data_IF_475365554531
#
_entry.id   IF_475365554531
#
_cell.length_a   1.000
_cell.length_b   1.000
_cell.length_c   1.000
_cell.angle_alpha   90.00
_cell.angle_beta   90.00
_cell.angle_gamma   90.00
#
_symmetry.space_group_name_H-M   'P 1'
#
loop_
_entity.id
_entity.type
_entity.pdbx_description
1 polymer ?
#
# COMPACT_ATOMS: atom_id res chain seq x y z
N UNK A 1 1.75 11.88 3.10
CA UNK A 1 2.15 13.35 3.41
C UNK A 1 3.38 13.07 3.60
N UNK A 2 4.14 14.25 2.81
CA UNK A 2 5.29 14.70 3.25
C UNK A 2 5.71 15.00 4.56
N UNK A 3 7.06 14.47 5.09
CA UNK A 3 7.56 14.43 6.53
C UNK A 3 7.75 15.54 6.73
N UNK A 4 8.06 16.47 5.87
CA UNK A 4 8.32 18.24 5.95
C UNK A 4 7.55 18.87 6.09
N UNK A 5 6.11 18.58 5.90
CA UNK A 5 5.10 19.26 6.66
C UNK A 5 3.77 19.32 7.77
N UNK A 6 4.43 18.11 7.84
CA UNK A 6 3.11 17.25 9.09
C UNK A 6 4.35 18.31 10.86
N UNK A 7 3.84 18.95 10.92
CA UNK A 7 4.29 19.80 11.83
C UNK A 7 3.39 19.55 13.66
N UNK A 8 2.19 18.78 13.22
CA UNK A 8 0.93 18.02 13.95
C UNK A 8 1.70 17.39 15.00
N UNK A 9 2.81 16.68 14.84
CA UNK A 9 3.08 15.15 15.53
C UNK A 9 1.80 13.79 15.03
N UNK A 10 1.30 14.23 13.96
CA UNK A 10 0.70 12.75 13.54
C UNK A 10 -0.72 13.10 14.03
N UNK A 11 -1.23 14.25 14.97
CA UNK A 11 -2.56 14.62 15.06
C UNK A 11 -3.31 15.11 13.57
N UNK A 12 -4.25 14.80 13.19
CA UNK A 12 -5.10 15.15 11.82
C UNK A 12 -5.98 16.08 12.25
N UNK A 13 -7.16 16.34 11.71
CA UNK A 13 -8.46 17.10 12.21
C UNK A 13 -9.59 16.16 11.67
N UNK A 14 -9.54 15.77 10.70
CA UNK A 14 -10.90 14.89 10.95
C UNK A 14 -10.26 13.36 11.81
N UNK A 15 -9.55 13.09 12.03
CA UNK A 15 -9.02 11.68 13.37
C UNK A 15 -9.54 12.46 14.73
N UNK A 16 -7.97 13.21 14.85
CA UNK A 16 -7.98 13.42 16.36
C UNK A 16 -9.47 14.21 16.92
N UNK A 17 -9.13 15.72 16.03
CA UNK A 17 -9.83 16.83 16.44
C UNK A 17 -11.23 16.65 16.34
N UNK A 18 -11.86 16.09 15.41
CA UNK A 18 -13.38 15.97 15.36
C UNK A 18 -13.59 14.72 15.77
N UNK A 19 -12.79 13.17 16.47
CA UNK A 19 -12.82 12.41 16.96
C UNK A 19 -13.66 11.47 15.74
N UNK A 20 -13.05 11.10 14.80
CA UNK A 20 -13.73 10.44 14.04
C UNK A 20 -13.13 8.64 14.11
N UNK A 21 -12.09 8.60 15.92
CA UNK A 21 -11.40 7.28 15.42
C UNK A 21 -11.65 7.36 17.19
N UNK A 22 -11.45 6.06 17.62
CA UNK A 22 -12.06 5.53 19.43
C UNK A 22 -10.54 4.92 19.19
N UNK A 23 -9.31 4.67 20.39
CA UNK A 23 -8.53 4.38 20.56
C UNK A 23 -7.39 3.41 19.34
N UNK A 24 -7.33 4.59 18.33
CA UNK A 24 -7.12 4.40 16.67
C UNK A 24 -7.38 3.40 16.06
N UNK A 25 -8.98 3.14 16.41
CA UNK A 25 -9.98 2.47 15.17
C UNK A 25 -10.96 3.48 14.97
N UNK A 26 -11.11 3.63 13.21
CA UNK A 26 -12.51 4.13 13.14
C UNK A 26 -13.47 4.15 13.76
N UNK A 27 -14.23 4.80 14.20
CA UNK A 27 -15.84 4.77 14.69
C UNK A 27 -17.04 3.75 13.76
N UNK A 28 -17.15 2.72 14.24
CA UNK A 28 -17.89 1.32 13.66
C UNK A 28 -19.74 2.67 14.07
N UNK A 29 -20.41 2.33 12.79
CA UNK A 29 -21.07 2.43 12.61
C UNK A 29 -22.50 2.24 14.01
N UNK A 30 -22.43 1.26 14.25
CA UNK A 30 -23.35 0.36 15.62
C UNK A 30 -23.00 1.17 16.87
N UNK A 31 -21.70 2.20 17.18
CA UNK A 31 -21.15 2.40 18.17
C UNK A 31 -21.56 3.38 18.51
N UNK A 32 -21.48 4.39 17.35
CA UNK A 32 -21.49 6.10 17.26
C UNK A 32 -22.59 6.45 18.74
N UNK A 33 -23.75 6.09 18.24
CA UNK A 33 -25.33 6.61 19.39
C UNK A 33 -25.02 6.03 20.65
N UNK A 34 -23.60 5.15 21.09
CA UNK A 34 -23.45 4.77 22.69
C UNK A 34 -21.89 5.80 22.81
N UNK A 35 -21.62 6.41 21.62
CA UNK A 35 -20.29 7.49 22.12
C UNK A 35 -21.33 8.87 23.32
N UNK A 36 -19.59 9.58 23.71
CA UNK A 36 -20.12 10.54 24.25
C UNK A 36 -20.58 11.80 23.17
N UNK A 37 -20.88 12.72 23.44
CA UNK A 37 -21.03 13.86 22.85
C UNK A 37 -19.85 14.22 21.79
N UNK A 38 -19.38 14.85 20.47
CA UNK A 38 -18.34 15.43 20.13
C UNK A 38 -17.39 14.17 19.10
N UNK A 39 -17.85 13.02 19.60
CA UNK A 39 -17.68 11.55 18.35
C UNK A 39 -18.33 11.92 16.91
N UNK A 40 -17.54 11.74 16.21
CA UNK A 40 -18.53 11.95 14.84
C UNK A 40 -18.06 10.28 14.05
N UNK A 41 -18.94 10.04 13.02
CA UNK A 41 -18.58 9.06 12.14
C UNK A 41 -18.35 9.75 10.70
N UNK A 42 -17.08 8.76 10.03
CA UNK A 42 -16.88 9.30 8.73
C UNK A 42 -17.23 8.59 8.04
N UNK A 43 -18.27 9.04 7.26
CA UNK A 43 -18.81 7.72 5.79
C UNK A 43 -17.60 7.15 5.05
N UNK A 44 -16.49 7.67 4.61
CA UNK A 44 -15.27 6.69 4.08
C UNK A 44 -14.86 5.57 4.69
N UNK A 45 -15.58 5.45 5.68
CA UNK A 45 -15.90 3.93 6.51
C UNK A 45 -16.17 3.00 5.62
N UNK A 46 -17.14 2.91 4.73
CA UNK A 46 -18.15 2.36 4.58
C UNK A 46 -18.31 2.02 2.80
N UNK A 47 -17.28 2.55 2.67
CA UNK A 47 -16.07 1.94 0.98
C UNK A 47 -14.85 1.32 1.66
N UNK A 48 -15.01 0.07 0.75
CA UNK A 48 -13.46 -0.55 0.60
C UNK A 48 -12.42 0.70 0.33
N UNK A 49 -10.91 0.17 0.52
CA UNK A 49 -10.37 1.38 0.74
C UNK A 49 -9.80 1.63 -0.79
N UNK A 50 -10.30 0.94 -1.56
CA UNK A 50 -9.55 1.09 -3.11
C UNK A 50 -10.87 1.90 -3.99
N UNK A 51 -11.66 2.26 -3.20
CA UNK A 51 -12.85 3.19 -3.55
C UNK A 51 -13.05 4.34 -2.70
N UNK A 52 -12.24 4.73 -2.04
CA UNK A 52 -11.98 5.55 -1.12
C UNK A 52 -11.49 6.96 -1.56
N UNK A 53 -11.55 7.72 -2.31
CA UNK A 53 -11.56 8.58 -2.94
C UNK A 53 -12.20 9.66 -3.97
N UNK A 54 -11.83 10.78 -3.84
CA UNK A 54 -12.03 11.94 -4.31
C UNK A 54 -11.45 12.86 -5.70
N UNK A 55 -10.24 12.48 -4.89
CA UNK A 55 -9.14 13.38 -5.49
C UNK A 55 -8.06 12.62 -6.52
N UNK A 56 -7.47 12.50 -7.43
CA UNK A 56 -6.64 12.38 -8.00
C UNK A 56 -5.27 13.49 -8.55
N UNK A 57 -3.97 12.92 -7.65
CA UNK A 57 -3.55 13.89 -7.85
C UNK A 57 -1.51 13.24 -8.13
N UNK A 58 -1.28 13.19 -9.69
CA UNK A 58 -0.08 12.79 -9.89
C UNK A 58 -0.22 11.25 -9.37
N UNK A 59 -1.44 10.98 -9.91
CA UNK A 59 -1.54 9.33 -9.70
C UNK A 59 -1.99 8.58 -8.22
N UNK A 60 -1.96 9.70 -7.01
CA UNK A 60 -2.32 9.50 -5.87
C UNK A 60 -3.44 9.55 -5.57
N UNK A 61 -4.59 8.86 -5.45
CA UNK A 61 -5.87 8.90 -5.08
C UNK A 61 -6.10 8.97 -3.20
N UNK A 62 -6.80 9.94 -2.95
CA UNK A 62 -7.07 10.55 -1.89
C UNK A 62 -8.46 11.04 -1.53
N UNK A 63 -8.82 10.66 -0.10
CA UNK A 63 -10.03 11.36 -0.11
C UNK A 63 -9.87 12.33 0.96
N UNK A 64 -10.08 13.28 0.41
CA UNK A 64 -9.77 14.89 0.86
C UNK A 64 -11.15 15.63 1.36
N UNK A 65 -12.31 14.93 0.66
CA UNK A 65 -13.59 15.64 0.98
C UNK A 65 -14.43 14.40 1.71
N UNK A 66 -15.26 15.14 2.98
CA UNK A 66 -15.26 14.12 3.53
C UNK A 66 -16.78 14.66 4.21
N UNK A 67 -17.87 13.35 4.40
CA UNK A 67 -19.01 13.67 4.71
C UNK A 67 -18.78 13.06 6.13
N UNK A 68 -19.19 13.61 7.28
CA UNK A 68 -18.87 13.37 8.52
C UNK A 68 -20.30 13.87 9.52
N UNK A 69 -20.83 12.76 10.48
CA UNK A 69 -22.44 12.59 10.68
C UNK A 69 -21.88 12.27 12.27
N UNK A 70 -22.80 13.51 13.32
CA UNK A 70 -23.10 13.13 14.80
C UNK A 70 -23.79 11.66 15.06
N UNK A 71 -23.53 11.37 16.19
CA UNK A 71 -24.41 10.72 16.68
C UNK A 71 -25.94 10.69 16.47
N UNK A 72 -26.90 12.18 16.33
CA UNK A 72 -28.28 12.12 16.14
C UNK A 72 -28.61 11.87 15.02
N UNK A 73 -27.83 11.59 14.20
CA UNK A 73 -27.82 11.05 12.66
C UNK A 73 -28.36 9.41 12.31
N UNK A 74 -28.08 8.65 13.45
CA UNK A 74 -28.27 7.30 13.69
C UNK A 74 -29.03 6.68 15.16
N UNK A 75 -29.57 8.29 15.72
CA UNK A 75 -30.94 7.52 16.99
C UNK A 75 -32.00 7.44 16.49
N UNK A 76 -32.51 7.39 15.73
CA UNK A 76 -33.69 6.86 15.16
C UNK A 76 -34.83 7.48 15.09
N UNK A 77 -34.65 9.25 15.97
CA UNK A 77 -35.00 10.84 15.54
C UNK A 77 -35.00 11.35 14.38
N UNK A 78 -36.75 12.23 13.99
CA UNK A 78 -36.35 12.75 12.90
C UNK A 78 -35.37 12.85 11.77
N UNK A 79 -34.21 13.40 11.36
CA UNK A 79 -33.51 13.16 10.13
C UNK A 79 -32.23 12.11 10.78
N UNK A 80 -32.82 10.89 9.58
CA UNK A 80 -31.64 9.42 10.17
C UNK A 80 -31.09 9.89 8.49
N UNK A 81 -29.20 9.25 8.58
CA UNK A 81 -28.63 8.52 7.97
C UNK A 81 -29.43 7.53 6.59
N UNK A 82 -29.89 7.77 5.90
CA UNK A 82 -29.85 6.64 4.99
C UNK A 82 -28.64 5.26 4.83
N UNK A 83 -28.70 4.59 5.22
CA UNK A 83 -27.06 3.20 5.09
C UNK A 83 -26.91 3.01 4.25
N UNK A 84 -25.82 3.24 3.90
CA UNK A 84 -25.17 2.39 2.77
C UNK A 84 -25.04 3.43 1.44
N UNK A 85 -25.82 4.57 1.68
CA UNK A 85 -25.87 5.24 0.76
C UNK A 85 -24.73 6.55 0.58
N UNK A 86 -23.63 6.48 1.13
CA UNK A 86 -22.24 7.01 0.57
C UNK A 86 -21.82 6.22 -0.50
N UNK A 87 -21.19 7.44 -0.70
CA UNK A 87 -20.37 6.98 -2.40
C UNK A 87 -19.75 8.19 -3.49
N UNK A 88 -19.47 8.38 -3.87
CA UNK A 88 -18.43 8.58 -5.29
C UNK A 88 -19.33 8.66 -6.26
N UNK A 89 -19.63 9.65 -7.06
CA UNK A 89 -19.92 10.47 -7.90
C UNK A 89 -18.91 10.21 -9.17
N UNK A 90 -18.83 9.40 -9.80
CA UNK A 90 -18.15 9.26 -10.66
C UNK A 90 -18.11 8.71 -11.88
N UNK A 91 -19.48 9.14 -12.90
CA UNK A 91 -19.95 8.95 -13.81
C UNK A 91 -18.70 9.27 -14.86
N UNK A 92 -18.72 8.46 -16.16
CA UNK A 92 -17.78 8.52 -17.41
C UNK A 92 -17.13 9.74 -17.87
N UNK A 93 -18.27 10.85 -17.96
CA UNK A 93 -17.97 11.61 -18.86
C UNK A 93 -16.82 12.60 -17.20
N UNK A 94 -16.54 12.88 -16.12
CA UNK A 94 -15.66 13.31 -15.19
C UNK A 94 -14.73 12.21 -15.00
N UNK A 95 -14.46 11.44 -15.93
CA UNK A 95 -13.04 10.37 -16.14
C UNK A 95 -12.55 10.61 -17.58
N UNK A 96 -11.75 10.78 -17.37
CA UNK A 96 -10.74 10.24 -18.76
C UNK A 96 -10.26 8.82 -19.19
N UNK A 97 -10.17 8.97 -20.40
CA UNK A 97 -9.39 7.22 -21.08
C UNK A 97 -9.12 6.47 -20.09
N UNK A 98 -8.10 6.88 -19.27
CA UNK A 98 -7.47 6.51 -18.45
C UNK A 98 -7.64 6.21 -16.92
N UNK A 99 -8.86 6.49 -16.82
CA UNK A 99 -9.38 6.50 -15.40
C UNK A 99 -8.87 7.66 -14.28
N UNK A 100 -8.34 8.34 -14.95
CA UNK A 100 -8.04 9.45 -13.78
C UNK A 100 -9.23 10.52 -14.15
N UNK A 101 -9.22 11.98 -13.43
CA UNK A 101 -10.32 12.70 -13.13
C UNK A 101 -10.38 13.27 -14.44
N UNK A 102 -11.45 13.86 -15.44
CA UNK A 102 -11.55 14.57 -16.30
C UNK A 102 -11.09 16.16 -16.07
N UNK A 103 -9.90 16.79 -15.42
CA UNK A 103 -9.80 18.00 -15.00
C UNK A 103 -10.12 19.04 -15.43
N UNK A 104 -10.54 20.32 -14.87
CA UNK A 104 -10.60 21.86 -15.48
C UNK A 104 -8.95 21.88 -16.34
N UNK A 105 -9.02 22.57 -17.35
CA UNK A 105 -8.20 22.59 -18.19
C UNK A 105 -7.82 24.29 -18.40
N UNK A 106 -6.63 24.20 -18.28
CA UNK A 106 -5.65 25.80 -18.22
C UNK A 106 -5.00 25.63 -19.40
N UNK A 107 -4.77 26.18 -19.75
CA UNK A 107 -3.44 26.65 -21.01
C UNK A 107 -2.82 27.87 -20.94
N UNK A 108 -1.21 27.70 -20.85
CA UNK A 108 -0.61 29.40 -20.60
C UNK A 108 -1.40 30.34 -19.64
N UNK A 109 -1.92 29.64 -18.74
CA UNK A 109 -2.59 30.89 -17.54
C UNK A 109 -4.35 30.98 -18.04
N UNK A 110 -4.92 30.75 -19.27
CA UNK A 110 -6.17 30.71 -19.85
C UNK A 110 -7.15 29.68 -19.73
N UNK A 111 -8.33 29.67 -19.28
CA UNK A 111 -9.35 28.56 -18.74
C UNK A 111 -9.65 28.32 -20.35
N UNK A 112 -9.80 27.06 -20.55
CA UNK A 112 -10.27 26.61 -21.79
C UNK A 112 -11.69 26.39 -21.95
N UNK A 113 -11.96 26.20 -20.85
CA UNK A 113 -13.78 26.39 -20.85
C UNK A 113 -14.67 24.50 -20.92
N UNK A 114 -13.63 24.02 -20.47
CA UNK A 114 -13.31 22.19 -20.77
C UNK A 114 -12.94 21.46 -19.40
N UNK A 115 -13.35 20.34 -19.32
CA UNK A 115 -13.11 19.81 -18.13
C UNK A 115 -13.89 20.46 -16.83
N UNK A 116 -13.79 19.62 -15.83
CA UNK A 116 -14.90 19.88 -14.53
C UNK A 116 -13.92 20.18 -13.26
N UNK A 117 -14.06 19.69 -12.06
CA UNK A 117 -13.08 20.41 -11.10
C UNK A 117 -11.61 18.72 -11.16
N UNK A 118 -11.35 18.93 -10.11
CA UNK A 118 -9.85 17.97 -10.30
C UNK A 118 -10.25 16.96 -9.20
N UNK A 119 -11.79 17.73 -8.20
CA UNK A 119 -12.04 16.69 -7.60
C UNK A 119 -13.41 15.96 -7.94
N UNK A 120 -13.96 14.78 -7.47
CA UNK A 120 -15.10 14.13 -7.62
C UNK A 120 -16.05 13.98 -6.65
N UNK A 121 -17.58 14.77 -6.85
CA UNK A 121 -18.39 14.62 -5.95
C UNK A 121 -18.60 13.35 -5.35
N UNK A 122 -18.79 13.84 -3.86
CA UNK A 122 -19.12 13.11 -2.63
C UNK A 122 -20.60 13.09 -3.10
N UNK A 123 -21.55 12.03 -2.37
CA UNK A 123 -22.88 12.08 -2.21
C UNK A 123 -23.50 10.98 -0.89
N UNK A 124 -24.57 11.17 -0.20
CA UNK A 124 -25.08 10.88 0.59
C UNK A 124 -26.54 11.08 0.81
N UNK A 125 -27.32 10.25 1.36
CA UNK A 125 -28.85 10.08 1.77
C UNK A 125 -29.52 10.06 2.81
N UNK A 126 -30.40 10.94 3.11
CA UNK A 126 -30.85 11.59 4.89
C UNK A 126 -32.02 10.99 4.17
N UNK A 127 -33.08 10.81 5.14
CA UNK A 127 -34.47 10.21 5.07
C UNK A 127 -35.20 10.36 6.55
N UNK A 128 -36.34 10.96 6.96
CA UNK A 128 -37.24 11.31 8.15
C UNK A 128 -37.88 9.58 8.29
N UNK A 129 -37.37 8.74 7.84
CA UNK A 129 -37.89 6.86 8.41
C UNK A 129 -36.52 6.53 9.67
N UNK A 130 -36.78 5.92 9.99
CA UNK A 130 -36.23 5.76 11.77
C UNK A 130 -34.45 4.74 10.54
N UNK A 131 -33.62 5.08 11.76
CA UNK A 131 -32.60 4.19 11.10
C UNK A 131 -32.50 3.10 11.33
N UNK A 132 -32.14 2.32 10.52
CA UNK A 132 -32.50 1.21 9.70
C UNK A 132 -30.81 0.85 9.32
N UNK A 133 -30.05 -0.33 10.39
CA UNK A 133 -28.39 -0.49 9.94
C UNK A 133 -28.85 -1.73 8.52
N UNK A 134 -28.96 -1.92 7.59
CA UNK A 134 -29.50 -2.43 6.66
C UNK A 134 -28.27 -3.72 6.24
N UNK A 135 -27.08 -3.96 6.63
CA UNK A 135 -26.21 -4.72 7.30
C UNK A 135 -25.57 -5.13 8.40
N UNK A 136 -24.98 -6.33 8.83
CA UNK A 136 -24.21 -6.17 10.22
C UNK A 136 -22.84 -5.79 9.17
N UNK A 137 -22.63 -4.76 8.61
CA UNK A 137 -21.67 -4.52 8.03
C UNK A 137 -20.84 -4.35 8.44
N UNK A 138 -20.37 -5.48 9.26
CA UNK A 138 -19.06 -5.39 10.51
C UNK A 138 -17.67 -4.16 9.50
N UNK A 139 -17.42 -3.25 10.36
CA UNK A 139 -16.49 -2.08 9.87
C UNK A 139 -15.35 -2.86 8.54
N UNK A 140 -15.41 -3.19 7.55
CA UNK A 140 -14.93 -3.65 6.92
C UNK A 140 -13.83 -4.19 7.15
N UNK A 141 -13.89 -5.37 7.80
CA UNK A 141 -13.43 -6.28 9.02
C UNK A 141 -12.49 -6.97 7.97
N UNK A 142 -11.11 -6.55 8.26
CA UNK A 142 -10.14 -7.51 7.25
C UNK A 142 -10.34 -8.82 7.25
N UNK A 143 -10.29 -9.30 5.98
CA UNK A 143 -9.86 -10.66 6.01
C UNK A 143 -8.91 -11.15 6.15
N UNK A 144 -8.40 -12.26 7.27
CA UNK A 144 -7.23 -12.02 7.68
C UNK A 144 -7.09 -13.96 6.43
N UNK A 145 -5.56 -13.62 5.65
CA UNK A 145 -5.13 -14.31 4.72
C UNK A 145 -3.78 -14.34 4.95
N UNK A 146 -2.64 -15.34 3.76
CA UNK A 146 -1.23 -15.30 3.97
C UNK A 146 -1.03 -14.38 3.02
N UNK A 147 0.10 -14.01 2.93
CA UNK A 147 0.99 -13.34 1.88
C UNK A 147 0.63 -14.05 0.40
N UNK A 148 0.55 -15.45 0.53
CA UNK A 148 0.61 -16.47 -0.68
C UNK A 148 -0.46 -15.75 -1.64
N UNK A 149 -1.82 -15.68 -0.62
CA UNK A 149 -2.92 -15.67 -0.83
C UNK A 149 -2.99 -13.60 -2.49
N UNK A 150 -2.14 -13.33 -1.77
CA UNK A 150 -1.96 -12.04 -2.75
C UNK A 150 -1.38 -12.13 -3.62
N UNK A 151 -1.32 -13.21 -4.51
CA UNK A 151 -0.26 -13.59 -5.29
C UNK A 151 -1.40 -14.31 -6.78
N UNK A 152 -3.03 -14.75 -5.93
CA UNK A 152 -3.88 -15.09 -6.28
C UNK A 152 -4.67 -14.68 -7.15
N UNK A 153 -4.22 -13.16 -6.96
CA UNK A 153 -5.81 -12.11 -7.11
C UNK A 153 -5.11 -10.70 -7.89
N UNK A 154 -5.59 -9.90 -8.76
CA UNK A 154 -4.73 -8.94 -9.60
C UNK A 154 -4.97 -8.19 -8.54
N UNK A 155 -6.14 -7.87 -7.64
CA UNK A 155 -6.45 -6.30 -6.78
C UNK A 155 -7.29 -7.10 -5.58
N UNK A 156 -7.21 -6.20 -4.57
CA UNK A 156 -8.37 -6.46 -3.55
C UNK A 156 -9.79 -5.99 -3.16
N UNK A 157 -10.48 -6.44 -3.00
CA UNK A 157 -12.05 -5.72 -2.83
C UNK A 157 -12.26 -5.40 -1.51
N UNK A 158 -11.89 -6.17 -0.96
CA UNK A 158 -11.44 -6.46 0.92
C UNK A 158 -10.37 -6.15 1.42
N UNK A 159 -10.30 -5.23 2.42
CA UNK A 159 -8.73 -5.14 3.35
C UNK A 159 -8.56 -6.64 3.50
N UNK A 160 -7.36 -7.05 3.70
CA UNK A 160 -6.79 -8.27 4.12
C UNK A 160 -5.85 -8.18 5.39
N UNK A 161 -5.78 -8.46 6.44
CA UNK A 161 -5.02 -8.81 7.75
C UNK A 161 -3.96 -9.93 7.01
N UNK A 162 -2.78 -9.10 7.23
CA UNK A 162 -1.46 -10.29 7.28
C UNK A 162 -1.16 -10.35 8.63
N UNK A 163 -1.00 -11.17 9.52
CA UNK A 163 -0.83 -11.08 10.92
C UNK A 163 0.23 -11.49 11.07
N UNK A 164 1.53 -11.23 11.55
CA UNK A 164 2.75 -11.65 12.44
C UNK A 164 3.92 -10.97 11.02
N UNK A 165 3.66 -10.45 10.18
CA UNK A 165 4.68 -10.07 9.17
C UNK A 165 5.67 -9.91 9.93
N UNK A 166 6.96 -10.22 9.37
CA UNK A 166 8.38 -9.28 9.55
C UNK A 166 9.01 -8.28 8.32
N UNK A 167 9.57 -7.13 8.40
CA UNK A 167 10.20 -6.60 7.31
C UNK A 167 11.41 -7.21 7.33
N UNK A 168 11.84 -7.60 6.24
CA UNK A 168 13.11 -8.39 6.46
C UNK A 168 14.00 -7.54 5.66
N UNK A 169 13.79 -6.78 4.89
CA UNK A 169 14.58 -5.76 4.43
C UNK A 169 14.03 -4.78 3.64
N UNK A 170 14.83 -3.57 3.56
CA UNK A 170 14.47 -1.77 3.07
C UNK A 170 15.14 -1.11 2.30
N UNK A 171 15.53 -0.81 0.86
CA UNK A 171 15.97 -0.04 0.20
C UNK A 171 15.25 1.67 -0.16
N UNK A 172 15.61 2.84 -0.19
CA UNK A 172 14.63 3.54 -0.55
C UNK A 172 13.24 3.80 -0.46
N UNK A 173 12.38 3.45 -1.65
CA UNK A 173 10.96 3.59 -1.44
C UNK A 173 10.20 2.26 -1.76
N UNK A 174 11.16 1.15 -1.24
CA UNK A 174 10.54 -0.12 -1.07
C UNK A 174 10.90 -0.80 0.48
N UNK A 175 10.26 -1.95 0.91
CA UNK A 175 10.36 -2.61 2.15
C UNK A 175 9.38 -4.10 1.62
N UNK A 176 11.07 -5.22 2.21
CA UNK A 176 9.94 -6.30 2.11
C UNK A 176 9.57 -7.14 2.78
N UNK A 177 8.81 -7.84 2.95
CA UNK A 177 8.21 -8.26 4.05
C UNK A 177 7.55 -9.86 4.44
N UNK A 178 7.91 -10.91 4.96
CA UNK A 178 7.55 -12.03 5.20
C UNK A 178 6.84 -12.41 6.35
N UNK A 179 6.39 -13.44 6.37
CA UNK A 179 5.35 -14.15 7.80
C UNK A 179 6.48 -14.84 8.20
N UNK A 180 6.75 -15.23 7.35
CA UNK A 180 7.95 -16.72 7.88
C UNK A 180 9.30 -16.97 6.63
N UNK A 181 10.46 -17.51 6.94
CA UNK A 181 11.43 -17.63 6.04
C UNK A 181 11.26 -18.69 4.68
N UNK A 182 10.27 -19.48 4.86
CA UNK A 182 9.70 -20.33 3.94
C UNK A 182 9.15 -19.71 3.00
N UNK A 183 8.02 -18.55 3.57
CA UNK A 183 6.78 -18.45 2.43
C UNK A 183 6.62 -17.38 1.70
N UNK A 184 6.06 -16.95 0.79
CA UNK A 184 6.20 -15.45 0.01
C UNK A 184 7.05 -14.78 1.08
N UNK A 185 7.56 -14.09 -0.26
CA UNK A 185 7.70 -12.30 0.59
C UNK A 185 6.88 -11.61 -0.74
N UNK A 186 6.41 -10.30 -0.10
CA UNK A 186 5.63 -9.13 -1.28
C UNK A 186 6.73 -8.02 -1.04
N UNK A 187 6.79 -7.32 -1.97
CA UNK A 187 7.24 -5.94 -1.58
C UNK A 187 6.24 -4.47 -0.74
N UNK A 188 6.18 -3.96 0.24
CA UNK A 188 5.34 -2.80 -0.11
C UNK A 188 6.50 -1.60 -0.51
N UNK A 189 5.70 -0.96 -1.97
CA UNK A 189 6.19 -0.02 -2.48
C UNK A 189 5.40 1.51 -2.19
N UNK A 190 6.39 2.33 -1.53
CA UNK A 190 6.18 3.68 -1.11
C UNK A 190 5.12 3.92 0.01
N UNK A 191 4.82 2.57 0.66
CA UNK A 191 4.08 2.64 1.63
C UNK A 191 4.18 1.76 3.23
N UNK A 192 5.42 1.43 3.17
CA UNK A 192 6.48 1.04 4.80
C UNK A 192 6.16 2.14 5.81
N UNK A 193 5.57 3.04 5.63
CA UNK A 193 5.60 4.12 7.00
C UNK A 193 6.16 3.68 8.01
N UNK A 194 7.10 4.24 8.51
CA UNK A 194 7.28 3.87 9.94
C UNK A 194 7.66 3.02 10.37
N UNK A 195 7.44 1.33 9.38
CA UNK A 195 7.97 0.26 9.62
C UNK A 195 9.91 0.13 9.80
N UNK A 196 10.07 -0.72 10.73
CA UNK A 196 11.13 -1.00 10.80
C UNK A 196 12.24 -2.15 10.33
N UNK A 197 13.24 -2.36 10.07
CA UNK A 197 13.79 -3.70 9.25
C UNK A 197 14.06 -4.87 10.81
N UNK A 198 13.74 -5.83 10.61
CA UNK A 198 13.58 -6.86 11.82
C UNK A 198 12.56 -6.71 12.59
N UNK A 199 11.47 -5.52 12.42
CA UNK A 199 10.27 -5.37 13.22
C UNK A 199 8.72 -6.83 12.76
N UNK A 200 8.35 -6.85 13.60
CA UNK A 200 7.44 -7.82 13.71
C UNK A 200 5.85 -7.00 13.70
N UNK A 201 4.86 -7.07 12.78
CA UNK A 201 3.63 -6.39 13.02
C UNK A 201 2.62 -7.16 12.24
N UNK A 202 1.27 -6.66 12.26
CA UNK A 202 0.19 -7.09 12.10
C UNK A 202 -0.18 -5.91 10.97
N UNK A 203 -0.37 -6.37 9.54
CA UNK A 203 -0.34 -5.24 8.78
C UNK A 203 -1.93 -5.42 7.64
N UNK A 204 -2.70 -4.51 7.83
CA UNK A 204 -4.02 -4.33 7.62
C UNK A 204 -3.11 -3.94 5.79
N UNK A 205 -3.73 -4.73 4.62
CA UNK A 205 -3.75 -4.31 3.48
C UNK A 205 -4.87 -3.54 2.69
N UNK A 206 -4.42 -2.80 1.98
CA UNK A 206 -5.71 -1.93 2.02
C UNK A 206 -5.50 -1.57 -0.03
N UNK A 207 -4.57 -2.23 -0.74
CA UNK A 207 -4.39 -1.80 -2.19
C UNK A 207 -3.11 -2.97 -2.71
N UNK A 208 -3.15 -3.95 -3.29
CA UNK A 208 -2.15 -4.39 -3.80
C UNK A 208 -1.88 -4.00 -5.59
N UNK A 209 -1.11 -4.19 -6.22
CA UNK A 209 -0.93 -3.47 -7.99
C UNK A 209 -0.03 -4.93 -8.26
N UNK A 210 0.22 -5.02 -9.40
CA UNK A 210 1.23 -5.32 -10.69
C UNK A 210 1.95 -4.39 -11.45
N UNK A 211 2.97 -4.63 -11.31
CA UNK A 211 3.64 -3.72 -12.05
C UNK A 211 4.71 -4.35 -13.02
N UNK A 212 4.49 -4.17 -14.08
CA UNK A 212 5.45 -5.04 -14.90
C UNK A 212 6.09 -6.19 -14.72
N UNK A 213 4.73 -6.88 -14.12
CA UNK A 213 5.02 -8.28 -13.72
C UNK A 213 5.62 -8.63 -11.95
N UNK A 214 6.14 -7.60 -10.96
CA UNK A 214 6.00 -7.35 -10.04
C UNK A 214 5.10 -7.05 -9.11
N UNK A 215 4.72 -8.09 -8.29
CA UNK A 215 3.73 -8.30 -7.30
C UNK A 215 3.91 -7.33 -6.19
N UNK A 216 2.91 -6.27 -5.61
CA UNK A 216 3.40 -5.00 -4.65
C UNK A 216 2.16 -4.59 -4.06
N UNK A 217 2.41 -4.03 -2.60
CA UNK A 217 1.37 -3.67 -1.73
C UNK A 217 1.69 -2.26 -2.24
N UNK A 218 0.92 -1.35 -2.29
CA UNK A 218 0.65 0.06 -2.22
C UNK A 218 0.25 1.15 -1.52
N UNK A 219 -0.57 0.11 -0.26
CA UNK A 219 -1.45 0.86 0.92
C UNK A 219 -1.80 -0.13 1.58
N UNK A 220 -1.27 0.01 3.01
CA UNK A 220 -1.48 -0.37 4.52
C UNK A 220 -1.48 0.35 5.60
N UNK A 221 -2.56 0.13 6.41
CA UNK A 221 -2.31 0.17 7.67
C UNK A 221 -1.39 -0.74 8.47
N UNK A 222 0.00 0.02 9.20
CA UNK A 222 0.63 -1.28 10.05
C UNK A 222 -0.55 -0.76 11.94
N UNK A 223 -0.14 -2.47 12.69
CA UNK A 223 -0.10 -2.05 13.83
C UNK A 223 1.23 -1.51 14.74
N UNK A 224 0.67 -1.35 16.09
CA UNK A 224 2.29 -1.35 16.84
C UNK A 224 3.08 -2.44 17.01
N UNK A 225 4.41 -2.13 16.64
CA UNK A 225 5.48 -2.77 17.07
C UNK A 225 5.24 -4.26 17.85
N UNK A 226 4.57 -5.24 17.51
CA UNK A 226 4.69 -6.87 18.39
C UNK A 226 5.76 -7.22 19.04
N UNK A 227 7.35 -7.02 18.16
CA UNK A 227 8.86 -7.53 18.70
C UNK A 227 9.16 -7.50 17.37
N UNK A 228 10.91 -7.63 17.66
CA UNK A 228 12.19 -7.82 16.87
C UNK A 228 12.26 -9.20 16.37
N UNK A 229 12.95 -9.54 15.17
CA UNK A 229 12.69 -11.03 14.76
C UNK A 229 14.27 -10.95 14.18
N UNK A 230 15.21 -11.58 14.37
CA UNK A 230 16.79 -12.09 13.42
C UNK A 230 15.89 -12.42 12.30
N UNK A 231 16.66 -11.37 11.23
CA UNK A 231 16.37 -11.80 9.67
C UNK A 231 16.91 -12.18 8.80
N UNK A 232 18.04 -13.16 9.43
CA UNK A 232 19.15 -13.92 8.59
C UNK A 232 18.41 -14.59 8.25
N UNK A 233 17.64 -15.71 8.33
CA UNK A 233 17.41 -17.10 8.14
C UNK A 233 15.93 -16.66 6.91
N UNK A 234 15.49 -15.22 6.23
CA UNK A 234 14.79 -14.82 5.79
C UNK A 234 15.41 -14.86 4.31
N UNK A 235 16.99 -14.31 4.15
CA UNK A 235 17.65 -14.05 2.80
C UNK A 235 18.22 -15.11 2.32
N UNK A 236 17.87 -15.44 0.84
CA UNK A 236 18.16 -16.58 0.19
C UNK A 236 20.08 -16.06 -0.05
N UNK A 237 20.59 -17.93 0.21
CA UNK A 237 22.44 -17.44 -0.59
C UNK A 237 22.20 -18.66 -1.70
N UNK A 238 23.28 -19.26 -2.45
CA UNK A 238 23.78 -19.58 -3.12
C UNK A 238 23.01 -21.28 -3.20
N UNK A 239 23.06 -21.81 -1.98
CA UNK A 239 22.60 -23.33 -1.82
C UNK A 239 21.23 -23.19 -1.49
N UNK A 240 20.60 -21.85 -1.10
CA UNK A 240 19.02 -21.87 -1.18
C UNK A 240 18.10 -21.75 -2.64
N UNK A 241 19.12 -21.07 -3.31
CA UNK A 241 18.94 -20.56 -4.58
C UNK A 241 18.14 -21.53 -5.64
N UNK A 242 17.05 -22.02 -5.28
CA UNK A 242 16.38 -23.02 -6.12
C UNK A 242 15.80 -22.59 -7.48
N UNK A 243 15.40 -22.98 -8.31
CA UNK A 243 14.75 -22.39 -9.55
C UNK A 243 14.37 -23.51 -9.98
N UNK A 244 12.67 -23.02 -10.81
CA UNK A 244 12.28 -21.23 -10.94
C UNK A 244 12.30 -20.78 -9.67
N UNK A 245 12.95 -19.28 -9.69
CA UNK A 245 12.84 -18.68 -8.69
C UNK A 245 11.56 -17.91 -8.08
N UNK A 246 10.85 -17.57 -6.93
CA UNK A 246 10.26 -16.35 -6.96
C UNK A 246 10.43 -15.05 -7.06
N UNK A 247 9.97 -14.31 -7.42
CA UNK A 247 9.86 -12.59 -7.22
C UNK A 247 9.87 -12.68 -5.86
N UNK A 248 9.73 -11.20 -5.20
CA UNK A 248 9.68 -10.54 -4.12
C UNK A 248 10.61 -11.39 -2.96
N UNK A 249 11.89 -12.13 -3.18
CA UNK A 249 12.50 -12.44 -2.17
C UNK A 249 13.83 -11.73 -2.31
N UNK A 250 14.79 -11.84 -1.05
CA UNK A 250 16.17 -11.14 -1.04
C UNK A 250 17.24 -12.36 -0.72
N UNK A 251 17.91 -11.60 -1.96
CA UNK A 251 19.23 -12.55 -2.01
C UNK A 251 20.43 -12.00 -1.13
N UNK A 252 21.59 -12.57 -0.16
CA UNK A 252 22.51 -11.99 0.55
C UNK A 252 23.52 -13.25 -0.07
N UNK A 253 24.79 -12.34 0.38
CA UNK A 253 26.09 -12.85 0.29
C UNK A 253 26.32 -13.98 -1.48
N UNK A 254 26.04 -13.62 -2.43
CA UNK A 254 25.81 -14.36 -3.55
C UNK A 254 27.05 -13.81 -4.57
N UNK A 255 28.06 -14.72 -4.94
CA UNK A 255 29.08 -14.75 -5.45
C UNK A 255 28.71 -14.92 -7.00
N UNK A 256 28.88 -13.97 -8.22
CA UNK A 256 29.04 -14.77 -9.51
C UNK A 256 30.17 -13.40 -10.48
N UNK A 257 29.61 -13.97 -11.91
CA UNK A 257 30.30 -13.43 -12.74
C UNK A 257 29.81 -12.84 -13.36
N UNK A 258 29.76 -11.18 -13.98
CA UNK A 258 28.79 -10.24 -14.28
C UNK A 258 29.51 -10.23 -16.00
N UNK A 259 28.15 -11.04 -16.43
CA UNK A 259 28.26 -11.02 -18.30
C UNK A 259 26.95 -10.56 -18.74
N UNK A 260 27.25 -9.51 -20.03
CA UNK A 260 26.07 -9.30 -20.41
C UNK A 260 24.26 -9.05 -19.57
N UNK A 261 24.81 -8.05 -18.49
CA UNK A 261 23.76 -7.60 -18.03
C UNK A 261 23.03 -8.99 -17.20
N UNK A 262 23.85 -10.39 -17.00
CA UNK A 262 23.67 -11.26 -15.74
C UNK A 262 24.61 -11.52 -14.57
N UNK A 263 24.23 -12.16 -13.92
CA UNK A 263 24.77 -13.02 -12.80
C UNK A 263 25.31 -14.13 -13.68
N UNK A 264 26.57 -14.45 -13.36
CA UNK A 264 26.31 -16.05 -13.72
C UNK A 264 26.83 -17.12 -12.52
N UNK A 265 26.05 -18.05 -12.30
CA UNK A 265 26.43 -18.62 -10.81
C UNK A 265 27.44 -19.90 -11.02
N UNK A 266 28.12 -20.28 -9.92
CA UNK A 266 28.99 -21.64 -9.73
C UNK A 266 28.39 -22.80 -10.53
N UNK A 267 27.17 -22.79 -10.21
CA UNK A 267 25.95 -23.91 -10.84
C UNK A 267 26.10 -23.97 -12.11
N UNK A 268 25.94 -22.95 -12.63
CA UNK A 268 26.07 -22.67 -13.93
C UNK A 268 24.71 -21.86 -14.36
N UNK A 269 23.84 -22.12 -13.52
CA UNK A 269 22.71 -20.83 -13.74
C UNK A 269 23.01 -19.58 -13.90
N UNK A 270 22.15 -18.67 -14.30
CA UNK A 270 21.93 -17.31 -14.63
C UNK A 270 20.69 -16.67 -14.12
N UNK A 271 21.41 -14.92 -13.61
CA UNK A 271 19.53 -14.53 -13.93
C UNK A 271 20.16 -13.05 -14.13
N UNK A 272 18.93 -12.25 -15.19
CA UNK A 272 19.41 -11.16 -15.01
C UNK A 272 19.95 -10.05 -13.94
N UNK A 273 20.69 -9.26 -13.84
CA UNK A 273 20.62 -7.86 -12.80
C UNK A 273 20.74 -6.89 -13.68
N UNK A 274 19.54 -5.78 -12.82
CA UNK A 274 19.58 -4.36 -13.04
C UNK A 274 19.82 -3.56 -11.55
N UNK A 275 20.79 -2.05 -12.17
CA UNK A 275 21.13 -1.21 -11.28
C UNK A 275 20.02 -0.27 -11.09
N UNK A 276 19.87 0.47 -9.97
CA UNK A 276 18.70 1.52 -9.91
C UNK A 276 19.58 2.54 -9.19
N UNK A 277 21.02 2.24 -9.53
CA UNK A 277 22.10 3.50 -8.99
C UNK A 277 21.93 4.34 -10.38
N UNK A 278 22.30 5.34 -9.93
CA UNK A 278 22.88 6.59 -11.34
C UNK A 278 23.96 6.00 -11.54
N UNK A 279 24.83 5.95 -13.19
CA UNK A 279 25.96 5.83 -13.62
C UNK A 279 26.60 5.06 -13.05
N UNK A 280 26.14 3.64 -12.67
CA UNK A 280 27.02 2.95 -12.32
C UNK A 280 27.26 1.62 -13.17
N UNK A 281 28.39 1.65 -13.27
CA UNK A 281 28.86 0.56 -14.41
C UNK A 281 29.76 -0.77 -13.98
N UNK A 282 29.95 -1.89 -14.44
CA UNK A 282 30.55 -2.84 -14.11
C UNK A 282 31.49 -3.25 -15.25
N UNK A 283 32.52 -3.90 -15.16
CA UNK A 283 33.69 -3.89 -16.50
C UNK A 283 32.86 -5.65 -16.77
N UNK A 284 32.68 -6.03 -17.90
CA UNK A 284 32.12 -7.36 -18.31
C UNK A 284 33.57 -8.38 -17.59
N UNK A 285 32.43 -9.56 -17.47
CA UNK A 285 33.37 -10.36 -16.73
C UNK A 285 34.22 -10.65 -15.34
N UNK A 286 34.05 -9.71 -14.53
CA UNK A 286 34.22 -9.13 -13.10
C UNK A 286 33.49 -9.92 -12.30
N UNK A 287 34.40 -10.43 -11.71
CA UNK A 287 33.86 -11.04 -10.20
C UNK A 287 33.40 -10.32 -9.34
N UNK A 288 32.14 -10.41 -9.19
CA UNK A 288 31.38 -9.89 -8.07
C UNK A 288 31.04 -10.09 -7.13
N UNK A 289 30.12 -9.75 -5.95
CA UNK A 289 29.57 -10.22 -4.45
C UNK A 289 28.43 -9.79 -4.70
N UNK A 290 26.79 -9.84 -4.40
CA UNK A 290 26.10 -9.18 -4.20
C UNK A 290 25.92 -9.78 -2.67
N UNK A 291 26.24 -8.20 -1.94
CA UNK A 291 25.94 -7.70 -0.58
C UNK A 291 24.36 -8.27 0.10
N UNK A 292 23.33 -8.10 -0.99
CA UNK A 292 21.99 -7.76 -1.19
C UNK A 292 21.59 -7.73 -2.29
N UNK A 293 20.41 -8.40 -2.42
CA UNK A 293 20.39 -8.01 -4.08
C UNK A 293 18.27 -8.68 -3.91
N UNK A 294 17.88 -7.48 -4.39
CA UNK A 294 15.85 -7.56 -4.49
C UNK A 294 16.13 -8.50 -5.58
N UNK A 295 14.98 -9.90 -5.28
CA UNK A 295 14.91 -10.51 -6.69
C UNK A 295 13.37 -9.94 -7.42
N UNK A 296 13.67 -8.99 -8.08
CA UNK A 296 12.53 -8.29 -8.98
C UNK A 296 11.90 -8.56 -10.21
N UNK A 297 11.11 -7.96 -10.75
CA UNK A 297 10.71 -8.80 -12.04
C UNK A 297 10.89 -7.31 -12.98
N UNK A 298 11.31 -7.96 -14.12
CA UNK A 298 10.99 -7.06 -15.46
C UNK A 298 11.39 -7.99 -16.65
N UNK A 299 9.97 -8.61 -17.31
CA UNK A 299 10.08 -9.52 -18.35
C UNK A 299 10.13 -11.21 -18.11
N UNK A 300 10.93 -10.92 -16.62
CA UNK A 300 11.34 -12.26 -15.73
C UNK A 300 12.03 -11.60 -14.59
N UNK A 301 12.25 -12.65 -13.76
CA UNK A 301 13.07 -12.52 -12.64
C UNK A 301 14.11 -12.23 -12.42
N UNK A 302 14.44 -10.81 -12.62
CA UNK A 302 16.07 -10.17 -12.00
C UNK A 302 16.22 -9.92 -10.61
N UNK A 303 17.69 -9.81 -10.32
CA UNK A 303 18.39 -9.17 -9.45
C UNK A 303 18.18 -7.35 -9.72
N UNK A 304 18.12 -6.67 -8.47
CA UNK A 304 17.96 -5.16 -8.47
C UNK A 304 18.57 -4.97 -7.31
N UNK A 305 19.72 -4.26 -7.91
CA UNK A 305 20.63 -3.22 -6.84
C UNK A 305 20.19 -1.63 -6.72
N UNK A 306 19.66 -1.59 -5.48
CA UNK A 306 19.46 -0.33 -5.15
C UNK A 306 20.31 0.11 -4.43
N UNK A 307 21.69 -0.25 -3.38
CA UNK A 307 22.43 0.89 -3.33
C UNK A 307 23.86 0.50 -3.82
N UNK A 308 24.62 1.28 -3.34
CA UNK A 308 26.67 0.82 -4.41
C UNK A 308 26.84 0.16 -3.30
N UNK A 309 26.51 -0.05 -1.39
CA UNK A 309 26.55 -0.97 -0.69
C UNK A 309 25.98 -2.39 -1.02
N UNK A 310 25.46 -2.55 -1.72
CA UNK A 310 24.65 -4.12 -1.93
C UNK A 310 25.48 -4.91 -2.59
N UNK A 311 26.38 -4.02 -3.64
CA UNK A 311 27.62 -5.26 -4.55
C UNK A 311 28.64 -4.91 -4.01
N UNK A 312 29.64 -6.09 -4.43
CA UNK A 312 31.22 -5.54 -4.50
C UNK A 312 31.71 -5.84 -5.42
N UNK A 313 32.55 -5.39 -6.41
CA UNK A 313 33.72 -5.95 -7.41
C UNK A 313 34.49 -6.90 -6.50
N UNK A 314 35.00 -7.89 -7.06
CA UNK A 314 35.92 -8.86 -6.46
C UNK A 314 37.44 -8.43 -7.53
N UNK A 315 38.24 -8.15 -6.89
CA UNK A 315 39.73 -8.33 -7.27
C UNK A 315 40.01 -9.74 -8.34
#
# INVERSE_FOLDING_TARGET
MELSLNNTNGITAIGEVIHTYKNAKPIAKNEIVNLPKGFHYNLWNELPSSKRWSHNFKREKTAIDHIILPASLFDKKGINYKDNSFGVFAPNYLLNRYGGINRWKIKNGNHLGSGYSDHLPIKAFFTTNPFNLTNKAMPFSAIKKPIDYLYQVDGITNDILLENVTVVWARKNIALIKQTPNNRGIVLYKCQNGLKVGGKYDIIVHEIKTYKGLKEITNITPSKLKGVVNIAPFYKNTKSLNFPINQNEVIKDIVGVYKNHKIYFANGKSLPIFFKIKNFIIKDSSKVKILYGHLGYYKGVEIVIYDKNDIEIME
#
